data_IF_891570972608
#
_entry.id   IF_891570972608
#
_cell.length_a   1.000
_cell.length_b   1.000
_cell.length_c   1.000
_cell.angle_alpha   90.00
_cell.angle_beta   90.00
_cell.angle_gamma   90.00
#
_symmetry.space_group_name_H-M   'P 1'
#
loop_
_entity.id
_entity.type
_entity.pdbx_description
1 polymer ?
#
# COMPACT_ATOMS: atom_id res chain seq x y z
N UNK A 1 15.70 4.92 -15.47
CA UNK A 1 15.34 3.45 -15.78
C UNK A 1 15.40 2.38 -14.34
N UNK A 2 13.75 1.90 -13.84
CA UNK A 2 13.85 1.34 -12.71
C UNK A 2 14.65 -0.28 -13.01
N UNK A 3 15.79 -0.66 -11.99
CA UNK A 3 16.64 -1.29 -12.46
C UNK A 3 15.34 -2.94 -12.70
N UNK A 4 15.30 -3.45 -13.94
CA UNK A 4 14.83 -4.53 -14.19
C UNK A 4 15.59 -6.03 -13.49
N UNK A 5 14.65 -6.20 -12.64
CA UNK A 5 15.18 -7.41 -11.69
C UNK A 5 15.77 -8.65 -12.52
N UNK A 6 16.48 -9.49 -12.28
CA UNK A 6 16.82 -10.64 -13.17
C UNK A 6 15.31 -11.12 -13.12
N UNK A 7 15.23 -11.76 -14.77
CA UNK A 7 13.31 -12.10 -15.32
C UNK A 7 13.52 -13.76 -14.31
N UNK A 8 12.57 -14.21 -13.79
CA UNK A 8 12.09 -14.96 -13.37
C UNK A 8 11.13 -15.62 -13.94
N UNK A 9 11.57 -16.91 -14.51
CA UNK A 9 10.45 -17.86 -15.64
C UNK A 9 9.15 -17.91 -14.78
N UNK A 10 9.14 -18.27 -13.53
CA UNK A 10 7.44 -18.14 -12.81
C UNK A 10 7.48 -17.47 -11.94
N UNK A 11 7.08 -16.55 -11.92
CA UNK A 11 6.89 -15.43 -10.59
C UNK A 11 5.89 -15.17 -10.09
N UNK A 12 5.20 -14.62 -8.73
CA UNK A 12 3.77 -15.04 -8.29
C UNK A 12 2.94 -14.22 -9.01
N UNK A 13 3.67 -13.26 -9.91
CA UNK A 13 2.35 -12.87 -11.24
C UNK A 13 2.00 -13.97 -12.07
N UNK A 14 2.49 -14.98 -12.10
CA UNK A 14 2.13 -15.95 -13.11
C UNK A 14 1.28 -16.90 -12.74
N UNK A 15 0.97 -16.76 -10.88
CA UNK A 15 -0.51 -17.67 -10.46
C UNK A 15 -1.55 -16.34 -10.05
N UNK A 16 -2.82 -16.98 -10.31
CA UNK A 16 -3.83 -16.29 -10.01
C UNK A 16 -4.30 -16.65 -8.50
N UNK A 17 -4.50 -16.16 -7.75
CA UNK A 17 -5.56 -16.37 -6.34
C UNK A 17 -7.11 -16.56 -6.62
N UNK A 18 -7.41 -17.79 -6.34
CA UNK A 18 -8.91 -17.88 -6.31
C UNK A 18 -9.31 -17.93 -5.24
N UNK A 19 -10.31 -16.42 -4.56
CA UNK A 19 -10.82 -16.48 -3.38
C UNK A 19 -12.08 -17.86 -2.46
N UNK A 20 -12.82 -18.45 -3.64
CA UNK A 20 -13.06 -19.15 -3.56
C UNK A 20 -12.96 -20.60 -2.40
N UNK A 21 -11.58 -20.80 -3.30
CA UNK A 21 -11.02 -22.01 -2.68
C UNK A 21 -10.12 -21.66 -1.88
N UNK A 22 -9.73 -20.80 -1.47
CA UNK A 22 -8.43 -20.07 -0.36
C UNK A 22 -6.78 -21.20 -1.44
N UNK A 23 -6.79 -20.58 -2.92
CA UNK A 23 -5.77 -21.57 -3.29
C UNK A 23 -5.32 -20.56 -4.39
N UNK A 24 -4.14 -20.76 -4.85
CA UNK A 24 -3.52 -20.35 -6.17
C UNK A 24 -3.77 -21.47 -7.14
N UNK A 25 -3.68 -20.64 -8.22
CA UNK A 25 -4.10 -21.71 -9.10
C UNK A 25 -2.28 -21.37 -10.13
N UNK A 26 -1.94 -22.52 -10.57
CA UNK A 26 -0.47 -22.45 -11.87
C UNK A 26 -0.82 -22.23 -12.95
N UNK A 27 -0.33 -21.57 -13.91
CA UNK A 27 -0.44 -21.87 -15.03
C UNK A 27 -0.93 -23.39 -15.70
N UNK A 28 -0.45 -24.53 -14.99
CA UNK A 28 -0.81 -25.81 -15.93
C UNK A 28 -2.35 -26.34 -14.69
N UNK A 29 -2.96 -25.21 -13.78
CA UNK A 29 -4.68 -25.36 -14.19
C UNK A 29 -4.05 -26.62 -11.96
N UNK A 30 -3.24 -26.66 -11.61
CA UNK A 30 -3.12 -27.37 -10.43
C UNK A 30 -2.91 -26.10 -9.34
N UNK A 31 -3.99 -26.27 -8.30
CA UNK A 31 -3.54 -25.73 -7.29
C UNK A 31 -2.18 -26.11 -6.27
N UNK A 32 -2.46 -24.78 -5.37
CA UNK A 32 -1.17 -24.82 -4.48
C UNK A 32 -2.31 -24.10 -3.52
N UNK A 33 -2.27 -24.87 -2.13
CA UNK A 33 -3.04 -24.76 -0.80
C UNK A 33 -2.51 -24.41 0.02
N UNK A 34 -2.83 -23.71 1.02
CA UNK A 34 -2.26 -22.84 2.30
C UNK A 34 -1.85 -23.97 3.41
N UNK A 35 -0.65 -23.97 4.05
CA UNK A 35 0.08 -24.90 4.89
C UNK A 35 0.31 -23.70 6.51
N UNK A 36 0.86 -23.01 6.36
CA UNK A 36 1.90 -22.27 7.16
C UNK A 36 1.78 -20.89 7.48
N UNK A 37 1.20 -20.25 8.45
CA UNK A 37 1.49 -18.60 8.30
C UNK A 37 2.64 -18.96 9.45
N UNK A 38 3.11 -17.49 8.98
CA UNK A 38 4.38 -16.82 9.91
C UNK A 38 3.91 -16.39 10.76
N UNK A 39 4.68 -15.48 11.82
CA UNK A 39 4.75 -15.09 12.81
C UNK A 39 4.75 -13.13 12.22
N UNK A 40 4.98 -13.37 11.30
CA UNK A 40 5.01 -11.93 10.52
C UNK A 40 3.17 -12.09 9.85
N UNK A 41 2.38 -13.01 9.91
CA UNK A 41 1.21 -12.83 9.10
C UNK A 41 1.66 -13.39 7.65
N UNK A 42 2.71 -14.09 7.29
CA UNK A 42 2.29 -14.47 5.86
C UNK A 42 2.03 -15.81 5.62
N UNK A 43 0.77 -16.39 4.78
CA UNK A 43 0.54 -17.53 4.69
C UNK A 43 1.33 -18.15 3.24
N UNK A 44 1.86 -19.15 3.56
CA UNK A 44 2.83 -20.29 2.72
C UNK A 44 1.89 -21.03 1.49
N UNK A 45 1.41 -20.76 0.31
CA UNK A 45 0.92 -22.06 -0.73
C UNK A 45 1.65 -22.68 -1.11
N UNK A 46 1.47 -23.58 -1.05
CA UNK A 46 2.97 -24.94 -1.85
C UNK A 46 2.26 -25.63 -2.43
N UNK A 47 2.76 -26.41 -3.68
CA UNK A 47 2.82 -27.52 -4.10
C UNK A 47 3.80 -28.18 -4.35
N UNK A 48 4.07 -30.04 -4.00
CA UNK A 48 5.20 -30.57 -4.49
C UNK A 48 5.36 -30.75 -5.98
N UNK A 49 6.76 -31.67 -5.77
CA UNK A 49 7.54 -31.67 -7.28
C UNK A 49 6.41 -32.89 -7.63
N UNK A 50 5.78 -33.96 -6.99
CA UNK A 50 5.04 -35.00 -7.13
C UNK A 50 3.76 -34.68 -7.92
N UNK A 51 2.81 -33.55 -6.88
CA UNK A 51 1.70 -33.42 -7.63
C UNK A 51 1.63 -32.52 -8.77
N UNK A 52 2.68 -32.03 -9.03
CA UNK A 52 2.94 -31.72 -11.04
C UNK A 52 3.32 -32.71 -11.82
N UNK A 53 3.52 -33.76 -11.69
CA UNK A 53 3.69 -34.68 -12.29
C UNK A 53 4.21 -34.28 -13.64
N UNK A 54 4.04 -34.73 -14.91
CA UNK A 54 4.38 -34.67 -15.97
C UNK A 54 4.18 -32.99 -16.45
N UNK A 55 4.32 -32.16 -15.68
CA UNK A 55 4.13 -30.41 -16.18
C UNK A 55 5.13 -30.07 -17.07
N UNK A 56 4.94 -29.58 -18.20
CA UNK A 56 6.17 -29.06 -19.23
C UNK A 56 6.47 -28.24 -18.45
N UNK A 57 6.27 -27.45 -17.75
CA UNK A 57 7.24 -26.38 -16.83
C UNK A 57 7.62 -26.91 -15.71
N UNK A 58 7.98 -27.63 -15.63
CA UNK A 58 8.17 -28.55 -14.15
C UNK A 58 9.86 -27.99 -13.48
N UNK A 59 10.54 -27.94 -14.69
CA UNK A 59 11.93 -27.77 -14.86
C UNK A 59 12.20 -26.16 -14.40
N UNK A 60 11.51 -25.34 -14.97
CA UNK A 60 11.63 -23.60 -15.43
C UNK A 60 10.69 -23.07 -14.18
N UNK A 61 9.42 -23.99 -13.65
CA UNK A 61 8.65 -23.37 -12.04
C UNK A 61 9.59 -23.52 -10.95
N UNK A 62 10.02 -25.21 -10.66
CA UNK A 62 10.51 -25.63 -9.45
C UNK A 62 12.59 -25.62 -9.28
N UNK A 63 12.82 -25.61 -10.82
CA UNK A 63 14.44 -25.96 -10.71
C UNK A 63 14.76 -26.85 -9.86
N UNK A 64 15.32 -26.40 -8.91
CA UNK A 64 16.04 -27.65 -7.86
C UNK A 64 15.15 -27.43 -7.04
N UNK A 65 14.00 -27.26 -6.64
CA UNK A 65 13.53 -27.24 -5.63
C UNK A 65 12.25 -28.24 -5.27
N UNK A 66 12.15 -28.95 -4.25
CA UNK A 66 11.35 -29.92 -4.05
C UNK A 66 9.81 -29.77 -4.00
N UNK A 67 9.05 -28.44 -3.69
CA UNK A 67 8.06 -27.95 -4.03
C UNK A 67 8.20 -26.06 -3.96
N UNK A 68 7.18 -25.33 -4.47
CA UNK A 68 6.68 -24.78 -5.27
C UNK A 68 6.34 -23.91 -4.07
N UNK A 69 6.69 -22.71 -3.34
CA UNK A 69 6.30 -22.50 -2.61
C UNK A 69 5.64 -20.80 -2.85
N UNK A 70 4.48 -20.00 -2.76
CA UNK A 70 3.92 -18.45 -2.88
C UNK A 70 3.72 -18.03 -1.66
N UNK A 71 4.13 -16.74 -1.27
CA UNK A 71 3.64 -16.19 -0.23
C UNK A 71 2.88 -14.95 -0.37
N UNK A 72 1.61 -15.09 0.42
CA UNK A 72 0.41 -14.32 0.56
C UNK A 72 0.30 -13.68 2.06
N UNK A 73 0.06 -12.04 2.34
CA UNK A 73 -0.12 -11.77 3.42
C UNK A 73 -1.38 -12.01 3.92
N UNK A 74 -1.70 -12.11 5.07
CA UNK A 74 -3.45 -12.09 5.81
C UNK A 74 -4.29 -10.87 5.02
N UNK A 75 -3.28 -9.48 4.68
CA UNK A 75 -3.73 -8.31 4.88
C UNK A 75 -4.13 -8.09 2.97
N UNK A 76 -3.36 -8.97 2.03
CA UNK A 76 -3.35 -8.98 0.65
C UNK A 76 -5.04 -8.67 0.12
N UNK A 77 -5.98 -8.74 0.66
CA UNK A 77 -7.47 -8.98 0.31
C UNK A 77 -8.02 -7.35 0.31
N UNK A 78 -7.20 -7.01 1.68
CA UNK A 78 -7.96 -5.77 2.02
C UNK A 78 -7.02 -4.79 1.12
N UNK A 79 -5.63 -5.42 0.59
CA UNK A 79 -4.65 -4.01 -0.21
C UNK A 79 -4.95 -4.38 -1.69
N UNK A 80 -5.69 -5.53 -2.17
CA UNK A 80 -6.11 -5.87 -3.34
C UNK A 80 -7.68 -4.90 -3.46
N UNK A 81 -8.17 -4.72 -2.76
CA UNK A 81 -9.40 -4.57 -2.81
C UNK A 81 -9.57 -2.51 -3.00
N UNK A 82 -8.28 -1.83 -1.54
CA UNK A 82 -7.85 -0.69 -1.99
C UNK A 82 -7.58 -0.39 -3.14
N UNK A 83 -6.94 -1.13 -3.38
CA UNK A 83 -6.05 -0.47 -4.60
C UNK A 83 -7.41 -0.92 -6.00
N UNK A 84 -8.43 -1.56 -6.01
CA UNK A 84 -9.01 -1.68 -7.15
C UNK A 84 -10.20 -0.32 -6.69
N UNK A 85 -10.86 -0.03 -5.61
CA UNK A 85 -11.58 1.24 -5.33
C UNK A 85 -10.43 2.74 -5.55
N UNK A 86 -9.57 2.49 -6.01
CA UNK A 86 -8.40 3.80 -5.98
C UNK A 86 -8.23 3.90 -7.34
N UNK A 87 -8.61 2.56 -8.24
CA UNK A 87 -8.43 2.67 -10.08
C UNK A 87 -10.17 2.76 -10.20
N UNK A 88 -11.26 2.50 -9.53
CA UNK A 88 -12.36 3.12 -9.73
C UNK A 88 -12.21 3.96 -10.21
N UNK A 89 -13.71 4.96 -10.88
CA UNK A 89 -13.97 6.25 -11.38
C UNK A 89 -13.88 7.17 -10.02
N UNK A 90 -14.62 6.89 -9.07
CA UNK A 90 -14.78 7.70 -8.19
C UNK A 90 -13.62 8.01 -7.31
N UNK A 91 -12.55 6.57 -7.12
CA UNK A 91 -11.46 6.81 -6.31
C UNK A 91 -10.76 7.66 -7.30
N UNK A 92 -10.51 8.04 -8.37
CA UNK A 92 -9.71 8.87 -8.99
C UNK A 92 -10.23 10.18 -9.21
N UNK A 93 -11.41 10.43 -8.74
CA UNK A 93 -11.67 11.68 -8.42
C UNK A 93 -11.30 11.95 -7.15
N UNK A 94 -11.78 11.46 -6.00
CA UNK A 94 -11.03 11.83 -4.40
C UNK A 94 -9.65 11.41 -4.43
N UNK A 95 -8.78 10.84 -5.61
CA UNK A 95 -7.49 11.02 -5.71
C UNK A 95 -6.89 12.32 -6.22
N UNK A 96 -7.58 12.87 -7.19
CA UNK A 96 -7.41 14.22 -7.47
C UNK A 96 -7.07 14.99 -6.36
N UNK A 97 -8.03 14.99 -5.69
CA UNK A 97 -8.72 16.29 -4.77
C UNK A 97 -7.48 16.21 -3.65
N UNK A 98 -6.27 15.52 -3.56
CA UNK A 98 -5.14 14.91 -2.54
C UNK A 98 -4.13 16.63 -3.15
N UNK A 99 -4.52 16.80 -4.11
CA UNK A 99 -3.15 17.99 -4.66
C UNK A 99 -3.45 19.11 -4.12
N UNK A 100 -4.81 19.64 -3.40
CA UNK A 100 -5.38 20.32 -3.61
C UNK A 100 -5.60 20.57 -1.77
N UNK A 101 -6.35 19.31 -1.31
CA UNK A 101 -5.77 18.92 0.31
C UNK A 101 -4.53 18.95 0.90
N UNK A 102 -4.10 17.43 0.84
CA UNK A 102 -2.94 17.01 2.08
C UNK A 102 -1.61 17.17 1.47
N UNK A 103 -1.19 17.32 0.09
CA UNK A 103 -0.18 17.64 -0.69
C UNK A 103 0.11 19.20 -0.32
N UNK A 104 -0.31 20.02 -0.53
CA UNK A 104 -0.39 21.33 -0.27
C UNK A 104 0.07 21.57 1.54
N UNK A 105 -0.69 20.58 2.31
CA UNK A 105 -0.55 20.86 3.51
C UNK A 105 0.79 20.45 4.05
N UNK A 106 1.58 19.57 3.08
CA UNK A 106 2.43 18.44 3.42
C UNK A 106 3.97 19.53 2.65
N UNK A 107 3.35 20.22 1.89
CA UNK A 107 4.64 21.14 1.38
C UNK A 107 4.82 22.49 2.40
N UNK A 108 3.38 23.08 2.63
CA UNK A 108 3.76 24.10 4.12
C UNK A 108 4.62 23.49 5.00
N UNK A 109 4.32 22.46 5.21
CA UNK A 109 4.67 21.70 6.45
C UNK A 109 6.36 21.42 6.50
N UNK A 110 7.03 21.08 4.97
CA UNK A 110 8.38 20.83 4.87
C UNK A 110 8.68 22.17 4.31
N UNK A 111 8.79 23.27 3.87
CA UNK A 111 9.26 24.38 3.67
C UNK A 111 9.04 25.59 4.30
N UNK A 112 7.75 25.58 5.54
CA UNK A 112 7.59 26.80 6.95
C UNK A 112 7.82 25.75 7.73
N UNK A 113 7.56 25.04 8.13
CA UNK A 113 7.77 24.02 9.50
C UNK A 113 8.62 23.18 9.53
N UNK A 114 9.82 22.83 8.59
CA UNK A 114 11.08 22.59 9.05
C UNK A 114 11.23 20.79 9.25
N UNK A 115 9.43 20.06 8.09
CA UNK A 115 9.54 18.81 8.20
C UNK A 115 10.63 18.12 7.19
N UNK A 116 11.27 19.00 6.48
CA UNK A 116 12.16 18.75 5.28
C UNK A 116 13.29 17.63 5.81
N UNK A 117 13.42 18.07 7.37
CA UNK A 117 14.97 17.12 8.06
C UNK A 117 14.33 16.92 9.52
N UNK A 118 14.87 15.55 9.78
CA UNK A 118 14.68 15.09 10.86
C UNK A 118 15.57 15.91 11.82
N UNK A 119 14.78 16.72 13.11
CA UNK A 119 15.78 17.39 14.14
C UNK A 119 16.21 16.99 14.90
N UNK A 120 15.86 15.72 15.37
CA UNK A 120 15.99 15.04 16.83
C UNK A 120 17.03 13.30 16.31
N UNK A 121 17.58 12.72 17.19
CA UNK A 121 17.75 11.41 16.96
C UNK A 121 16.98 10.66 17.82
N UNK A 122 16.89 9.12 17.02
CA UNK A 122 15.59 8.41 17.86
C UNK A 122 14.31 8.40 17.08
N UNK A 123 13.38 7.29 17.13
CA UNK A 123 12.19 7.56 16.14
C UNK A 123 11.03 8.32 17.84
N UNK A 124 11.15 8.13 18.92
CA UNK A 124 10.09 8.05 19.91
C UNK A 124 10.16 9.91 20.11
N UNK A 125 11.47 10.63 19.98
CA UNK A 125 11.74 11.95 20.00
C UNK A 125 11.12 12.63 18.59
N UNK A 126 11.73 12.22 17.39
CA UNK A 126 11.19 12.69 16.48
C UNK A 126 9.29 12.14 16.32
N UNK A 127 8.81 11.38 17.04
CA UNK A 127 7.18 11.07 17.03
C UNK A 127 6.79 12.76 17.41
N UNK A 128 7.29 12.45 19.19
CA UNK A 128 6.49 13.67 20.36
C UNK A 128 7.02 14.99 19.75
N UNK A 129 7.97 15.48 18.68
CA UNK A 129 8.10 16.91 18.12
C UNK A 129 6.98 16.93 16.86
N UNK A 130 6.71 15.91 16.17
CA UNK A 130 5.86 16.00 14.53
C UNK A 130 4.23 15.88 15.15
N UNK A 131 4.29 15.83 16.84
CA UNK A 131 2.71 15.29 17.17
C UNK A 131 2.38 16.70 17.43
N UNK A 132 3.58 17.76 18.20
CA UNK A 132 3.23 19.02 18.79
C UNK A 132 3.20 19.97 17.36
N UNK A 133 4.48 19.30 16.42
CA UNK A 133 4.22 20.67 15.18
C UNK A 133 2.66 20.19 14.78
N UNK A 134 2.11 19.02 14.37
CA UNK A 134 0.69 18.71 13.59
C UNK A 134 -0.33 19.95 14.82
N UNK A 135 -0.43 20.04 15.64
CA UNK A 135 -1.08 20.48 16.92
C UNK A 135 -1.17 21.63 16.98
N UNK A 136 0.19 22.07 16.60
CA UNK A 136 0.16 23.59 15.94
C UNK A 136 -0.03 24.05 14.43
N UNK A 137 0.29 23.33 13.74
CA UNK A 137 -0.44 23.64 12.57
C UNK A 137 -1.96 23.30 12.29
N UNK A 138 -2.72 22.58 13.33
CA UNK A 138 -4.07 22.37 13.02
C UNK A 138 -4.71 24.26 13.89
N UNK A 139 -4.37 24.57 14.76
CA UNK A 139 -4.16 25.75 15.66
C UNK A 139 -4.13 26.97 14.47
N UNK A 140 -2.49 26.90 13.53
CA UNK A 140 -3.17 27.67 12.51
C UNK A 140 -3.63 28.17 11.74
N UNK A 141 -4.22 26.37 11.56
CA UNK A 141 -5.63 26.06 10.24
C UNK A 141 -6.74 26.67 11.27
N UNK A 142 -7.15 26.38 12.23
CA UNK A 142 -8.11 26.66 12.66
C UNK A 142 -8.57 28.45 12.64
N UNK A 143 -7.43 29.15 13.02
CA UNK A 143 -7.42 30.67 13.35
C UNK A 143 -7.85 31.20 11.98
N UNK A 144 -7.09 30.59 10.80
CA UNK A 144 -7.08 30.82 9.07
C UNK A 144 -8.81 30.91 8.71
N UNK A 145 -9.00 30.06 9.19
CA UNK A 145 -10.80 29.48 8.88
C UNK A 145 -11.50 30.06 9.86
N UNK A 146 -11.20 30.50 10.98
CA UNK A 146 -12.17 31.38 11.34
C UNK A 146 -12.22 32.77 10.64
N UNK A 147 -10.82 33.44 11.01
CA UNK A 147 -10.47 34.27 9.87
C UNK A 147 -11.37 34.73 8.45
N UNK A 148 -11.43 34.19 7.99
CA UNK A 148 -12.08 33.91 6.93
C UNK A 148 -13.81 33.66 6.91
N UNK A 149 -14.19 32.95 8.15
CA UNK A 149 -15.66 33.08 8.20
C UNK A 149 -16.25 34.38 8.48
N UNK A 150 -15.37 35.14 9.55
CA UNK A 150 -15.40 36.33 9.42
C UNK A 150 -15.36 37.81 8.55
N UNK A 151 -14.58 37.60 7.45
CA UNK A 151 -14.57 38.48 6.59
C UNK A 151 -15.91 38.15 5.68
N UNK A 152 -16.40 36.44 4.94
CA UNK A 152 -17.31 36.79 4.35
C UNK A 152 -18.34 36.75 5.35
N UNK A 153 -18.79 36.84 6.38
CA UNK A 153 -19.56 37.16 7.06
C UNK A 153 -20.27 38.22 6.92
N UNK A 154 -18.90 39.48 6.83
CA UNK A 154 -18.87 41.28 6.71
C UNK A 154 -18.87 41.06 5.10
N UNK A 155 -18.74 40.94 4.33
CA UNK A 155 -18.85 41.05 2.88
C UNK A 155 -20.45 40.76 2.56
N UNK A 156 -21.10 39.94 3.25
CA UNK A 156 -22.04 39.54 2.99
C UNK A 156 -23.41 40.53 3.45
N UNK A 157 -22.73 41.11 4.73
CA UNK A 157 -23.70 42.30 6.25
C UNK A 157 -23.35 43.41 4.70
N UNK A 158 -22.65 43.90 3.90
CA UNK A 158 -21.77 44.73 3.35
C UNK A 158 -22.72 45.03 1.53
N UNK A 159 -23.74 43.59 1.01
CA UNK A 159 -23.58 43.39 -0.36
C UNK A 159 -25.29 43.48 -0.10
#
# INVERSE_FOLDING_TARGET
MRPKGKRISFSKRDFTYQSEKDAYLCPNNKFLHPKNIDRKGFIKYEISKKECGDCPFKNECLKNAARKTITRHIYSGHLEATRDLRLSQRGKEIYALRKESIERMFGELKEHHGLRYTRYRGLEKNFNYRCLLYACYNIKKLALLLDRRKQKGEEKMYA
#
